data_IF_943770049829
#
_entry.id   IF_943770049829
#
_cell.length_a   1.000
_cell.length_b   1.000
_cell.length_c   1.000
_cell.angle_alpha   90.00
_cell.angle_beta   90.00
_cell.angle_gamma   90.00
#
_symmetry.space_group_name_H-M   'P 1'
#
loop_
_entity.id
_entity.type
_entity.pdbx_description
1 polymer ?
#
# COMPACT_ATOMS: atom_id res chain seq x y z
N UNK A 1 0.48 79.96 84.02
CA UNK A 1 1.93 79.47 84.40
C UNK A 1 2.51 80.27 83.04
N UNK A 2 3.67 81.25 83.17
CA UNK A 2 4.81 81.06 83.02
C UNK A 2 5.34 80.06 81.74
N UNK A 3 6.25 80.19 81.02
CA UNK A 3 7.66 81.05 80.26
C UNK A 3 7.67 80.99 78.72
N UNK A 4 7.71 81.72 78.33
CA UNK A 4 9.08 82.27 77.38
C UNK A 4 9.92 81.48 76.63
N UNK A 5 10.35 82.11 75.58
CA UNK A 5 11.36 81.81 74.80
C UNK A 5 12.65 80.57 74.08
N UNK A 6 12.80 80.08 73.21
CA UNK A 6 13.68 81.02 72.22
C UNK A 6 13.71 80.49 71.05
N UNK A 7 14.26 81.31 70.31
CA UNK A 7 14.52 81.61 68.55
C UNK A 7 15.78 81.56 67.70
N UNK A 8 15.64 81.11 66.90
CA UNK A 8 16.98 81.37 65.61
C UNK A 8 17.93 80.08 65.45
N UNK A 9 18.03 79.77 64.58
CA UNK A 9 19.70 79.80 63.60
C UNK A 9 19.21 79.26 62.60
N UNK A 10 19.02 79.40 61.03
CA UNK A 10 19.79 80.66 60.14
C UNK A 10 20.80 79.10 59.49
N UNK A 11 20.74 78.92 58.07
CA UNK A 11 21.41 79.24 57.07
C UNK A 11 21.13 78.73 55.16
N UNK A 12 21.74 79.20 54.65
CA UNK A 12 20.90 80.07 53.87
C UNK A 12 22.13 78.94 52.29
N UNK A 13 21.08 79.34 51.13
CA UNK A 13 21.26 79.18 49.60
C UNK A 13 22.33 78.24 49.00
N UNK A 14 21.75 77.78 48.15
CA UNK A 14 22.47 77.72 46.74
C UNK A 14 21.48 76.49 45.80
N UNK A 15 20.93 76.65 44.29
CA UNK A 15 20.77 75.71 43.09
C UNK A 15 21.92 75.15 42.80
N UNK A 16 21.94 74.07 41.83
CA UNK A 16 22.58 74.00 40.91
C UNK A 16 22.12 72.49 40.53
N UNK A 17 21.09 72.49 39.38
CA UNK A 17 21.51 71.08 38.30
C UNK A 17 22.73 70.55 37.92
N UNK A 18 22.93 69.63 37.91
CA UNK A 18 23.28 68.94 37.07
C UNK A 18 22.75 67.65 35.92
N UNK A 19 22.02 67.79 34.64
CA UNK A 19 21.77 66.95 33.59
C UNK A 19 23.22 65.54 33.78
N UNK A 20 22.30 64.18 33.82
CA UNK A 20 23.20 63.52 33.36
C UNK A 20 22.25 62.88 32.57
N UNK A 21 22.37 62.33 31.20
CA UNK A 21 22.37 61.43 30.61
C UNK A 21 21.78 59.76 30.98
N UNK A 22 20.59 59.31 29.82
CA UNK A 22 19.93 58.38 29.12
C UNK A 22 20.05 57.16 30.04
N UNK A 23 19.51 56.27 30.14
CA UNK A 23 18.84 55.06 29.53
C UNK A 23 17.36 54.91 28.97
N UNK A 24 17.46 54.43 27.58
CA UNK A 24 16.32 53.88 26.73
C UNK A 24 15.62 53.16 27.43
N UNK A 25 14.18 53.49 28.00
CA UNK A 25 13.60 51.94 27.80
C UNK A 25 12.32 52.91 27.13
N UNK A 26 12.62 52.36 25.56
CA UNK A 26 11.74 52.51 24.71
C UNK A 26 10.65 51.25 24.88
N UNK A 27 9.16 51.59 24.27
CA UNK A 27 8.62 50.97 23.04
C UNK A 27 7.68 49.55 23.76
N UNK A 28 6.54 49.76 24.23
CA UNK A 28 5.58 48.48 24.09
C UNK A 28 5.60 47.52 23.10
N UNK A 29 5.71 45.72 23.05
CA UNK A 29 5.44 45.52 21.56
C UNK A 29 4.22 44.60 21.66
N UNK A 30 3.20 44.92 20.92
CA UNK A 30 1.84 43.79 20.65
C UNK A 30 2.78 42.87 19.71
N UNK A 31 2.13 41.88 19.67
CA UNK A 31 2.55 41.09 18.86
C UNK A 31 3.17 39.24 19.85
N UNK A 32 2.21 38.29 19.54
CA UNK A 32 1.17 37.11 19.03
C UNK A 32 0.84 36.11 19.40
N UNK A 33 0.17 35.45 19.21
CA UNK A 33 -0.21 34.15 20.53
C UNK A 33 0.63 33.29 19.99
N UNK A 34 0.97 32.63 21.71
CA UNK A 34 1.52 31.07 21.24
C UNK A 34 1.04 30.43 20.55
N UNK A 35 0.92 30.16 19.03
CA UNK A 35 0.37 29.24 18.29
C UNK A 35 1.90 28.17 18.30
N UNK A 36 1.98 27.52 19.00
CA UNK A 36 2.81 26.17 18.34
C UNK A 36 2.07 25.11 18.60
N UNK A 37 0.82 24.92 17.76
CA UNK A 37 0.26 24.33 17.12
C UNK A 37 1.37 23.38 16.24
N UNK A 38 1.96 22.37 16.86
CA UNK A 38 2.67 21.24 15.98
C UNK A 38 1.59 20.67 15.40
N UNK A 39 1.46 20.43 13.74
CA UNK A 39 0.61 20.53 12.88
C UNK A 39 -0.41 19.10 13.25
N UNK A 40 -1.45 19.21 13.30
CA UNK A 40 -2.33 18.03 13.11
C UNK A 40 -2.00 17.21 11.87
N UNK A 41 -1.60 16.26 11.98
CA UNK A 41 -0.71 15.37 10.83
C UNK A 41 -2.72 15.04 10.16
N UNK A 42 -2.86 15.63 9.28
CA UNK A 42 -4.31 15.52 8.31
C UNK A 42 -4.25 14.05 8.20
N UNK A 43 -5.79 13.14 8.62
CA UNK A 43 -5.64 12.05 8.83
C UNK A 43 -5.52 11.76 6.91
N UNK A 44 -4.86 10.31 6.26
CA UNK A 44 -4.51 10.60 4.87
C UNK A 44 -5.19 9.38 4.39
N UNK A 45 -6.17 9.75 3.52
CA UNK A 45 -7.33 9.07 3.03
C UNK A 45 -6.73 8.67 1.44
N UNK A 46 -6.66 7.07 1.49
CA UNK A 46 -5.78 7.03 -0.33
C UNK A 46 -7.26 5.79 -0.44
N UNK A 47 -8.23 5.93 -1.18
CA UNK A 47 -8.89 5.07 -2.15
C UNK A 47 -8.88 4.79 -3.47
N UNK A 48 -8.63 3.71 -4.25
CA UNK A 48 -8.36 3.63 -5.64
C UNK A 48 -9.38 4.19 -6.30
N UNK A 49 -9.34 4.97 -7.76
CA UNK A 49 -10.41 5.34 -8.52
C UNK A 49 -11.52 4.46 -8.84
N UNK A 50 -11.25 3.35 -8.86
CA UNK A 50 -12.84 2.23 -8.72
C UNK A 50 -12.05 1.18 -8.15
N UNK A 51 -13.15 0.72 -7.22
CA UNK A 51 -13.01 -0.72 -6.64
C UNK A 51 -13.89 -1.85 -7.39
N UNK A 52 -13.24 -2.52 -8.06
CA UNK A 52 -13.63 -3.81 -8.68
C UNK A 52 -14.42 -4.83 -7.29
N UNK A 53 -15.82 -5.23 -8.23
CA UNK A 53 -16.68 -6.34 -7.47
C UNK A 53 -16.81 -7.48 -8.76
N UNK A 54 -17.52 -8.48 -8.01
CA UNK A 54 -17.88 -9.75 -9.36
C UNK A 54 -18.92 -10.26 -8.66
N UNK A 55 -20.35 -11.10 -8.93
CA UNK A 55 -20.85 -11.24 -8.54
C UNK A 55 -20.16 -12.81 -7.51
N UNK A 56 -21.11 -13.27 -6.31
CA UNK A 56 -20.69 -14.17 -6.05
C UNK A 56 -19.00 -13.93 -4.90
N UNK A 57 -18.28 -12.51 -5.03
CA UNK A 57 -17.42 -12.37 -4.54
C UNK A 57 -17.24 -11.52 -3.43
N UNK A 58 -17.03 -11.61 -2.39
CA UNK A 58 -16.96 -10.93 -1.49
C UNK A 58 -15.81 -9.88 -1.65
N UNK A 59 -16.25 -8.36 -1.75
CA UNK A 59 -15.24 -6.91 -1.95
C UNK A 59 -15.74 -6.24 -0.36
N UNK A 60 -14.71 -5.84 0.41
CA UNK A 60 -14.47 -4.88 1.09
C UNK A 60 -13.29 -3.64 1.26
N UNK A 61 -13.66 -2.73 1.96
CA UNK A 61 -12.74 -1.78 2.15
C UNK A 61 -12.59 -1.95 3.43
N UNK A 62 -11.69 -2.17 3.63
CA UNK A 62 -11.06 -2.46 5.49
C UNK A 62 -10.63 -0.43 5.58
N UNK A 63 -11.15 -0.27 7.02
CA UNK A 63 -10.84 1.61 7.24
C UNK A 63 -9.58 2.00 7.85
N UNK A 64 -8.73 0.94 7.91
CA UNK A 64 -7.50 0.94 8.83
C UNK A 64 -6.55 0.57 7.32
N UNK A 65 -6.69 0.04 6.37
CA UNK A 65 -6.23 0.11 4.84
C UNK A 65 -6.21 1.31 4.36
N UNK A 66 -7.29 2.11 4.41
CA UNK A 66 -7.08 3.25 3.35
C UNK A 66 -6.92 4.35 4.32
N UNK A 67 -6.26 4.20 5.22
CA UNK A 67 -6.39 5.47 6.30
C UNK A 67 -5.18 5.42 7.17
N UNK A 68 -4.01 6.22 6.97
CA UNK A 68 -3.08 6.19 7.78
C UNK A 68 -3.34 6.70 9.42
N UNK A 69 -4.01 6.44 10.37
CA UNK A 69 -4.07 6.90 11.30
C UNK A 69 -3.45 5.97 12.21
N UNK A 70 -2.81 6.26 13.72
CA UNK A 70 -2.64 5.65 14.62
C UNK A 70 -4.28 4.43 15.30
N UNK A 71 -4.40 5.56 15.19
CA UNK A 71 -5.73 3.98 15.64
C UNK A 71 -7.65 5.08 14.85
N UNK A 72 -7.48 4.07 14.30
CA UNK A 72 -8.84 4.07 13.28
C UNK A 72 -10.41 4.41 14.08
N UNK A 73 -10.22 3.69 15.65
CA UNK A 73 -11.62 3.75 16.73
C UNK A 73 -11.57 4.69 17.16
N UNK A 74 -10.59 6.43 16.13
CA UNK A 74 -10.82 7.54 16.95
C UNK A 74 -12.12 8.63 16.30
N UNK A 75 -12.42 7.48 15.16
CA UNK A 75 -12.97 8.30 14.08
C UNK A 75 -14.27 7.48 13.38
N UNK A 76 -15.57 8.30 12.92
CA UNK A 76 -16.05 7.61 12.54
C UNK A 76 -16.01 7.27 10.80
N UNK A 77 -16.68 6.35 10.34
CA UNK A 77 -15.74 6.28 8.87
C UNK A 77 -17.35 5.71 7.94
N UNK A 78 -17.86 7.25 7.79
CA UNK A 78 -19.06 7.03 6.68
C UNK A 78 -19.10 6.70 5.47
N UNK A 79 -20.06 5.48 5.09
CA UNK A 79 -19.55 5.20 3.25
C UNK A 79 -20.76 5.16 2.73
N UNK A 80 -20.86 6.58 1.91
CA UNK A 80 -21.90 6.58 0.60
C UNK A 80 -22.02 6.11 -0.20
N UNK A 81 -22.87 4.95 -0.43
CA UNK A 81 -22.81 4.08 -1.61
C UNK A 81 -24.43 3.25 -1.23
N UNK A 82 -24.85 3.39 -2.09
CA UNK A 82 -26.26 2.51 -2.14
C UNK A 82 -26.00 0.76 -2.11
N UNK A 83 -24.97 0.27 -2.18
CA UNK A 83 -24.52 -1.17 -1.97
C UNK A 83 -24.08 -1.31 -1.08
N UNK A 84 -23.99 -2.35 -0.58
CA UNK A 84 -23.18 -3.40 0.69
C UNK A 84 -23.88 -2.72 1.94
N UNK A 85 -22.77 -3.37 3.13
CA UNK A 85 -23.12 -2.55 4.04
C UNK A 85 -21.87 -2.43 4.94
N UNK A 86 -22.28 -1.11 5.65
CA UNK A 86 -21.37 -0.57 6.70
C UNK A 86 -21.16 -1.67 8.10
N UNK A 87 -19.96 -1.81 8.18
CA UNK A 87 -19.57 -2.48 9.72
C UNK A 87 -18.23 -1.86 10.21
N UNK A 88 -18.15 -2.23 11.24
CA UNK A 88 -17.44 -1.10 12.59
C UNK A 88 -16.14 -0.96 11.81
N UNK A 89 -15.24 -1.78 10.94
CA UNK A 89 -14.50 -2.08 10.62
C UNK A 89 -13.77 -1.83 9.33
N UNK A 90 -15.06 -2.39 8.31
CA UNK A 90 -14.99 -2.43 6.62
C UNK A 90 -16.42 -1.72 6.56
N UNK A 91 -16.27 -1.18 4.91
CA UNK A 91 -17.76 -1.22 3.99
C UNK A 91 -17.28 -2.82 3.34
N UNK A 92 -18.53 -3.68 3.14
CA UNK A 92 -18.27 -5.13 2.68
C UNK A 92 -19.50 -5.27 1.62
N UNK A 93 -19.49 -6.43 0.71
CA UNK A 93 -20.25 -6.49 -0.25
C UNK A 93 -20.11 -7.36 -1.32
N UNK A 94 -21.48 -8.20 -1.28
CA UNK A 94 -20.97 -9.99 -2.24
C UNK A 94 -22.18 -9.12 -3.45
N UNK A 95 -21.84 -8.62 -4.46
CA UNK A 95 -22.90 -8.77 -5.45
C UNK A 95 -23.53 -9.89 -5.83
N UNK A 96 -24.82 -9.59 -6.42
CA UNK A 96 -25.67 -10.46 -7.54
C UNK A 96 -25.73 -10.22 -9.02
N UNK A 97 -25.48 -11.16 -9.87
CA UNK A 97 -25.46 -10.94 -11.38
C UNK A 97 -26.44 -9.58 -11.96
N UNK A 98 -27.42 -9.81 -10.83
CA UNK A 98 -28.57 -8.28 -11.68
C UNK A 98 -28.06 -7.08 -11.36
N UNK A 99 -26.73 -6.96 -10.55
CA UNK A 99 -26.59 -5.81 -10.00
C UNK A 99 -25.14 -5.02 -10.57
N UNK A 100 -24.75 -5.51 -11.56
CA UNK A 100 -23.91 -5.62 -12.53
C UNK A 100 -24.22 -3.95 -12.93
N UNK A 101 -22.67 -3.12 -12.87
CA UNK A 101 -23.08 -1.52 -13.13
C UNK A 101 -22.28 -0.59 -12.65
N UNK A 102 -21.87 0.33 -12.57
CA UNK A 102 -20.95 1.44 -11.95
C UNK A 102 -21.99 2.16 -10.73
N UNK A 103 -21.33 2.53 -9.14
CA UNK A 103 -22.32 3.23 -8.52
C UNK A 103 -21.26 4.06 -7.88
N UNK A 104 -21.51 5.09 -7.77
CA UNK A 104 -21.28 5.78 -6.54
C UNK A 104 -20.76 5.40 -5.63
N UNK A 105 -19.32 5.55 -4.95
CA UNK A 105 -19.01 5.36 -3.62
C UNK A 105 -17.53 6.44 -2.87
N UNK A 106 -18.39 6.93 -2.07
CA UNK A 106 -17.64 8.43 -1.07
C UNK A 106 -17.23 7.72 -0.01
N UNK A 107 -16.16 7.67 1.05
CA UNK A 107 -15.99 7.61 2.43
C UNK A 107 -15.01 8.79 2.82
N UNK A 108 -16.34 9.57 3.86
CA UNK A 108 -15.95 10.27 4.66
C UNK A 108 -15.44 9.99 6.21
N UNK A 109 -14.37 10.42 6.32
CA UNK A 109 -13.74 10.60 7.96
C UNK A 109 -14.48 11.54 8.74
N UNK A 110 -14.92 11.16 9.66
CA UNK A 110 -15.59 12.59 10.88
C UNK A 110 -14.56 12.28 11.90
N UNK A 111 -14.70 13.23 12.62
CA UNK A 111 -13.95 13.16 13.87
C UNK A 111 -15.18 13.47 15.02
N UNK A 112 -13.97 13.45 16.44
CA UNK A 112 -15.13 13.64 17.23
C UNK A 112 -15.93 15.31 17.47
N UNK A 113 -15.79 16.59 16.53
CA UNK A 113 -16.35 17.49 16.79
C UNK A 113 -17.88 17.03 15.65
N UNK A 114 -17.66 15.59 15.09
CA UNK A 114 -18.65 15.68 14.05
C UNK A 114 -18.44 16.28 12.56
N UNK A 115 -16.98 16.60 12.12
CA UNK A 115 -16.34 17.36 11.37
C UNK A 115 -15.98 16.26 10.31
N UNK A 116 -16.22 16.48 8.69
CA UNK A 116 -15.43 15.61 7.89
C UNK A 116 -13.91 16.12 7.47
N UNK A 117 -13.10 15.64 8.08
CA UNK A 117 -12.05 15.52 8.54
C UNK A 117 -11.00 14.91 6.62
N UNK A 118 -12.03 14.45 6.34
CA UNK A 118 -11.10 13.65 5.16
C UNK A 118 -12.53 13.01 4.18
N UNK A 119 -12.41 13.18 3.05
CA UNK A 119 -13.43 12.76 1.87
C UNK A 119 -12.83 12.23 0.87
N UNK A 120 -12.73 10.90 0.40
CA UNK A 120 -12.95 10.72 -1.25
C UNK A 120 -13.49 9.80 -1.79
N UNK A 121 -13.77 10.22 -3.20
CA UNK A 121 -14.64 9.21 -3.95
C UNK A 121 -13.56 8.65 -5.18
N UNK A 122 -14.44 7.29 -5.02
CA UNK A 122 -14.32 6.17 -5.85
C UNK A 122 -15.64 5.39 -7.02
N UNK A 123 -15.39 4.53 -7.51
CA UNK A 123 -16.60 3.73 -8.31
C UNK A 123 -16.57 2.66 -7.61
N UNK A 124 -17.76 2.00 -7.23
CA UNK A 124 -18.20 0.46 -7.32
C UNK A 124 -18.40 0.19 -8.40
N UNK A 125 -17.68 -0.74 -9.35
CA UNK A 125 -17.84 -1.13 -10.72
C UNK A 125 -17.68 -2.82 -10.65
N UNK A 126 -19.30 -3.29 -11.02
CA UNK A 126 -19.65 -4.48 -11.05
C UNK A 126 -19.75 -5.38 -11.77
N UNK A 127 -18.59 -6.33 -12.20
CA UNK A 127 -18.09 -6.95 -13.56
C UNK A 127 -19.04 -8.39 -13.60
N UNK A 128 -19.75 -8.82 -14.43
CA UNK A 128 -20.23 -9.76 -14.67
C UNK A 128 -19.54 -11.02 -14.68
N UNK A 129 -19.82 -12.28 -13.88
CA UNK A 129 -19.00 -13.34 -14.20
C UNK A 129 -19.29 -14.07 -14.98
N UNK A 130 -19.41 -13.36 -16.39
CA UNK A 130 -19.26 -13.87 -17.93
C UNK A 130 -18.52 -13.34 -18.47
N UNK A 131 -17.64 -12.11 -17.70
CA UNK A 131 -17.14 -11.04 -18.54
C UNK A 131 -15.70 -12.29 -18.78
N UNK A 132 -15.01 -12.13 -20.27
CA UNK A 132 -13.91 -12.76 -20.31
C UNK A 132 -14.00 -14.45 -21.12
N UNK A 133 -15.16 -14.79 -20.58
CA UNK A 133 -16.02 -16.01 -20.74
C UNK A 133 -15.14 -16.61 -21.80
N UNK A 134 -14.54 -17.83 -21.70
CA UNK A 134 -13.96 -18.79 -22.39
C UNK A 134 -12.46 -18.32 -23.05
N UNK A 135 -12.19 -17.21 -23.32
CA UNK A 135 -11.07 -16.89 -23.16
C UNK A 135 -9.95 -17.25 -23.03
N UNK A 136 -9.21 -17.94 -23.96
CA UNK A 136 -7.96 -18.04 -23.33
C UNK A 136 -6.88 -16.63 -23.16
N UNK A 137 -6.09 -16.95 -21.84
CA UNK A 137 -5.42 -15.85 -21.44
C UNK A 137 -4.37 -16.53 -20.89
N UNK A 138 -3.26 -15.91 -20.91
CA UNK A 138 -1.74 -16.22 -20.57
C UNK A 138 -1.29 -15.12 -19.33
N UNK A 139 -1.17 -15.59 -18.37
CA UNK A 139 -0.89 -14.52 -17.20
C UNK A 139 0.56 -14.85 -16.83
N UNK A 140 1.21 -13.98 -16.76
CA UNK A 140 2.77 -13.68 -16.19
C UNK A 140 2.29 -13.06 -14.47
N UNK A 141 3.02 -13.36 -13.44
CA UNK A 141 2.83 -12.77 -12.36
C UNK A 141 4.51 -12.92 -11.95
N UNK A 142 4.53 -11.17 -11.42
CA UNK A 142 5.83 -11.34 -11.49
C UNK A 142 5.72 -10.73 -9.61
N UNK A 143 6.39 -11.15 -8.80
CA UNK A 143 6.59 -10.36 -7.23
C UNK A 143 7.13 -11.17 -6.63
N UNK A 144 7.20 -10.85 -5.05
CA UNK A 144 8.44 -11.10 -3.86
C UNK A 144 7.80 -12.54 -3.11
N UNK A 145 7.56 -12.19 -1.58
CA UNK A 145 7.53 -13.92 -1.07
C UNK A 145 5.99 -14.23 -0.95
N UNK A 146 5.24 -13.23 -1.39
CA UNK A 146 3.75 -12.86 -1.11
C UNK A 146 3.10 -13.69 -2.71
N UNK A 147 4.07 -13.57 -3.72
CA UNK A 147 4.04 -14.34 -4.74
C UNK A 147 4.50 -15.58 -5.07
N UNK A 148 5.79 -15.84 -4.26
CA UNK A 148 6.54 -17.12 -3.86
C UNK A 148 5.74 -17.76 -3.19
N UNK A 149 5.08 -17.85 -2.38
CA UNK A 149 4.10 -18.55 -1.67
C UNK A 149 2.64 -19.21 -2.57
N UNK A 150 2.62 -18.85 -3.78
CA UNK A 150 1.83 -19.27 -4.85
C UNK A 150 0.46 -19.30 -4.31
N UNK A 151 -0.39 -19.40 -2.76
CA UNK A 151 -1.67 -19.20 -2.49
C UNK A 151 -2.56 -18.59 -3.05
N UNK A 152 -2.10 -17.18 -3.39
CA UNK A 152 -3.13 -15.96 -4.24
C UNK A 152 -2.71 -16.39 -5.72
N UNK A 153 -1.90 -17.09 -6.66
CA UNK A 153 -2.00 -17.04 -7.72
C UNK A 153 -2.42 -18.81 -8.02
N UNK A 154 -2.73 -19.74 -7.57
CA UNK A 154 -3.13 -21.02 -7.25
C UNK A 154 -4.79 -20.52 -6.98
N UNK A 155 -5.42 -19.80 -5.88
CA UNK A 155 -6.49 -19.17 -6.07
C UNK A 155 -6.79 -18.31 -7.12
N UNK A 156 -6.48 -17.03 -7.92
CA UNK A 156 -6.54 -17.16 -8.94
C UNK A 156 -7.38 -17.61 -10.16
N UNK A 157 -6.26 -18.72 -10.25
CA UNK A 157 -6.41 -19.72 -11.61
C UNK A 157 -7.82 -20.62 -10.95
N UNK A 158 -7.99 -20.91 -9.57
CA UNK A 158 -9.53 -21.78 -9.01
C UNK A 158 -10.35 -21.03 -9.60
N UNK A 159 -10.20 -19.68 -9.25
CA UNK A 159 -11.75 -18.79 -9.66
C UNK A 159 -12.13 -18.86 -10.93
N UNK A 160 -10.96 -18.58 -11.94
CA UNK A 160 -10.93 -18.51 -13.45
C UNK A 160 -11.83 -20.01 -14.09
N UNK A 161 -11.75 -21.21 -12.99
CA UNK A 161 -11.68 -22.21 -13.62
C UNK A 161 -13.55 -22.44 -12.79
N UNK A 162 -13.75 -22.25 -11.84
CA UNK A 162 -15.00 -22.08 -11.14
C UNK A 162 -16.35 -20.86 -11.41
N UNK A 163 -15.41 -20.10 -12.00
CA UNK A 163 -16.08 -18.63 -12.90
C UNK A 163 -16.13 -19.10 -14.46
N UNK A 164 -17.16 -18.77 -15.63
CA UNK A 164 -17.23 -19.05 -16.60
C UNK A 164 -16.30 -18.61 -17.41
N UNK A 165 -14.69 -18.60 -16.69
CA UNK A 165 -13.56 -17.79 -17.38
C UNK A 165 -12.99 -16.35 -16.84
N UNK A 166 -12.11 -16.11 -17.39
CA UNK A 166 -11.39 -16.12 -18.59
C UNK A 166 -10.50 -17.33 -18.38
N UNK A 167 -10.00 -18.53 -19.23
CA UNK A 167 -9.39 -19.66 -19.40
C UNK A 167 -7.43 -19.25 -18.89
N UNK A 168 -7.18 -18.66 -17.69
CA UNK A 168 -6.16 -18.50 -17.35
C UNK A 168 -5.15 -19.66 -17.55
N UNK A 169 -3.45 -19.76 -18.48
CA UNK A 169 -2.44 -20.24 -18.48
C UNK A 169 -1.78 -19.09 -17.05
N UNK A 170 -1.29 -19.66 -16.28
CA UNK A 170 -0.48 -18.73 -15.76
C UNK A 170 0.96 -19.30 -16.45
N UNK A 171 2.05 -18.37 -16.41
CA UNK A 171 3.22 -18.93 -17.21
C UNK A 171 4.63 -18.37 -16.49
N UNK A 172 5.30 -18.89 -16.53
CA UNK A 172 6.84 -18.55 -15.68
C UNK A 172 7.68 -19.36 -15.29
N UNK A 173 8.70 -19.17 -15.02
CA UNK A 173 10.27 -19.88 -14.70
C UNK A 173 9.94 -20.78 -13.56
N UNK A 174 9.20 -20.14 -12.12
CA UNK A 174 9.72 -20.19 -11.05
C UNK A 174 7.94 -20.83 -10.45
N UNK A 175 7.94 -21.80 -9.74
CA UNK A 175 6.97 -22.93 -9.12
C UNK A 175 7.49 -23.84 -8.02
N UNK A 176 7.69 -22.99 -6.74
CA UNK A 176 8.25 -23.60 -5.39
C UNK A 176 7.72 -24.84 -4.73
N UNK A 177 6.55 -24.80 -4.81
CA UNK A 177 5.29 -25.95 -4.70
C UNK A 177 5.37 -27.12 -5.62
N UNK A 178 5.26 -27.15 -7.19
CA UNK A 178 5.57 -27.61 -8.47
C UNK A 178 4.13 -27.86 -7.81
N UNK A 179 3.16 -27.39 -8.43
CA UNK A 179 2.16 -27.22 -8.32
C UNK A 179 1.79 -27.49 -9.95
N UNK A 180 1.13 -27.98 -10.51
CA UNK A 180 0.57 -28.36 -12.06
C UNK A 180 -0.11 -26.93 -12.55
N UNK A 181 0.03 -25.76 -13.17
CA UNK A 181 -0.65 -24.70 -13.79
C UNK A 181 -0.41 -23.45 -12.70
N UNK A 182 0.67 -23.48 -12.10
CA UNK A 182 1.29 -22.23 -11.09
C UNK A 182 2.20 -21.85 -11.14
N UNK A 183 2.78 -21.80 -12.83
CA UNK A 183 3.89 -21.09 -12.55
C UNK A 183 3.69 -19.36 -12.70
N UNK A 184 4.83 -18.75 -11.91
CA UNK A 184 5.10 -17.71 -11.97
C UNK A 184 6.58 -17.26 -11.60
N UNK A 185 6.50 -15.87 -11.63
CA UNK A 185 7.71 -15.13 -11.47
C UNK A 185 7.69 -14.44 -10.02
N UNK A 186 7.62 -15.42 -8.83
CA UNK A 186 7.90 -14.97 -7.18
C UNK A 186 8.66 -15.30 -6.55
N UNK A 187 9.39 -14.31 -6.18
CA UNK A 187 10.18 -14.73 -5.44
C UNK A 187 10.50 -13.97 -4.15
N UNK A 188 11.31 -14.54 -3.15
CA UNK A 188 10.95 -14.21 -1.35
C UNK A 188 12.12 -13.12 -1.54
N UNK A 189 11.72 -11.92 -0.58
CA UNK A 189 12.65 -10.95 -0.66
C UNK A 189 13.24 -10.46 -1.38
N UNK A 190 12.55 -10.72 -3.20
CA UNK A 190 13.21 -9.49 -4.18
C UNK A 190 12.58 -8.38 -4.19
N UNK A 191 13.17 -7.63 -5.03
CA UNK A 191 12.44 -5.98 -4.37
C UNK A 191 12.59 -5.67 -6.30
N UNK A 192 11.85 -4.07 -6.86
CA UNK A 192 12.14 -4.26 -8.33
C UNK A 192 13.25 -3.51 -8.69
N UNK A 193 14.23 -3.03 -7.93
CA UNK A 193 15.39 -2.66 -8.02
C UNK A 193 16.21 -4.32 -8.54
N UNK A 194 16.35 -5.53 -7.74
CA UNK A 194 16.57 -6.67 -7.92
C UNK A 194 15.95 -7.17 -9.70
N UNK A 195 14.77 -7.54 -9.78
CA UNK A 195 14.10 -7.57 -11.21
C UNK A 195 14.97 -7.08 -11.98
N UNK A 196 15.09 -5.42 -12.20
CA UNK A 196 15.66 -4.94 -13.34
C UNK A 196 17.25 -5.23 -13.27
N UNK A 197 18.08 -5.20 -12.57
CA UNK A 197 19.40 -5.17 -12.23
C UNK A 197 20.03 -6.38 -12.31
N UNK A 198 19.70 -7.34 -11.14
CA UNK A 198 20.27 -8.56 -11.05
C UNK A 198 20.62 -9.65 -11.43
N UNK A 199 22.04 -9.82 -12.35
CA UNK A 199 22.20 -10.54 -13.54
C UNK A 199 22.81 -11.82 -12.47
N UNK A 200 22.82 -13.49 -13.14
CA UNK A 200 23.77 -13.89 -12.80
C UNK A 200 23.20 -15.06 -13.68
N UNK A 201 24.61 -16.13 -14.59
CA UNK A 201 24.51 -16.79 -15.36
C UNK A 201 23.12 -17.77 -15.03
N UNK A 202 22.77 -18.22 -13.47
CA UNK A 202 21.91 -18.83 -13.32
C UNK A 202 20.61 -17.91 -12.73
N UNK A 203 19.69 -18.22 -13.93
CA UNK A 203 18.18 -17.58 -13.11
C UNK A 203 17.15 -18.51 -12.90
N UNK A 204 17.32 -19.73 -12.95
CA UNK A 204 16.08 -20.74 -13.17
C UNK A 204 16.51 -22.13 -11.90
N UNK A 205 17.48 -22.51 -11.61
CA UNK A 205 17.89 -23.77 -11.15
C UNK A 205 18.11 -23.13 -9.77
N UNK A 206 18.71 -24.19 -8.34
CA UNK A 206 18.99 -23.98 -6.97
C UNK A 206 17.92 -23.17 -6.08
N UNK A 207 18.50 -22.63 -5.10
CA UNK A 207 18.00 -21.40 -4.17
C UNK A 207 17.42 -20.18 -5.31
N UNK A 208 16.56 -19.98 -5.07
CA UNK A 208 15.95 -18.68 -5.65
C UNK A 208 16.58 -17.53 -4.48
N UNK A 209 16.87 -17.49 -3.70
CA UNK A 209 18.08 -16.59 -3.18
C UNK A 209 19.48 -16.07 -3.80
N UNK A 210 19.64 -17.17 -4.57
CA UNK A 210 21.20 -16.92 -5.45
C UNK A 210 21.15 -16.66 -7.19
N UNK A 211 19.83 -16.87 -7.14
CA UNK A 211 19.64 -16.68 -8.82
C UNK A 211 19.38 -15.01 -9.44
N UNK A 212 19.99 -14.99 -10.55
CA UNK A 212 20.13 -13.95 -11.51
C UNK A 212 18.18 -13.73 -11.78
N UNK A 213 17.88 -12.16 -12.04
CA UNK A 213 16.46 -11.95 -12.53
C UNK A 213 16.77 -12.73 -14.17
N UNK A 214 15.44 -13.14 -13.92
CA UNK A 214 14.65 -13.97 -15.05
C UNK A 214 14.40 -13.19 -16.35
N UNK A 215 14.55 -12.22 -16.04
CA UNK A 215 14.89 -11.23 -17.62
C UNK A 215 15.69 -11.14 -17.77
N UNK A 216 16.76 -11.21 -17.26
CA UNK A 216 18.26 -10.83 -17.66
C UNK A 216 19.24 -12.03 -18.51
N UNK A 217 19.77 -11.41 -19.64
CA UNK A 217 20.34 -12.21 -20.34
C UNK A 217 21.67 -12.04 -20.55
N UNK A 218 22.51 -12.26 -20.38
CA UNK A 218 24.14 -11.88 -21.27
C UNK A 218 23.85 -11.62 -22.83
N UNK A 219 24.03 -10.52 -23.17
CA UNK A 219 24.28 -10.08 -24.81
C UNK A 219 25.11 -10.74 -25.42
N UNK A 220 25.59 -10.27 -26.90
CA UNK A 220 26.64 -10.76 -27.27
C UNK A 220 27.79 -10.63 -27.22
N UNK A 221 27.76 -9.31 -26.34
CA UNK A 221 28.66 -8.80 -25.78
C UNK A 221 29.47 -8.90 -24.11
N UNK A 222 28.26 -9.67 -24.22
CA UNK A 222 28.57 -10.75 -22.36
C UNK A 222 28.15 -9.73 -21.54
N UNK A 223 27.31 -8.48 -21.65
CA UNK A 223 26.81 -7.60 -20.79
C UNK A 223 25.33 -7.78 -20.73
N UNK A 224 24.85 -8.04 -19.22
CA UNK A 224 23.76 -8.28 -18.89
C UNK A 224 22.32 -6.95 -19.78
N UNK A 225 21.44 -7.70 -19.86
CA UNK A 225 20.13 -6.93 -21.10
C UNK A 225 19.56 -7.60 -20.22
N UNK A 226 18.34 -6.73 -20.25
CA UNK A 226 16.44 -6.99 -20.18
C UNK A 226 16.24 -7.42 -21.43
N UNK A 227 15.76 -9.00 -21.41
CA UNK A 227 15.60 -9.34 -23.00
C UNK A 227 13.83 -10.12 -22.61
N UNK A 228 12.85 -9.67 -22.58
CA UNK A 228 11.34 -10.08 -22.33
C UNK A 228 11.21 -10.91 -23.39
N UNK A 229 11.46 -10.51 -25.24
CA UNK A 229 11.12 -10.92 -26.00
C UNK A 229 11.51 -12.76 -25.98
N UNK A 230 13.32 -12.97 -25.61
CA UNK A 230 13.65 -14.47 -25.09
C UNK A 230 13.03 -14.70 -24.14
N UNK A 231 12.85 -14.01 -23.20
CA UNK A 231 11.73 -14.71 -21.42
C UNK A 231 10.41 -15.24 -21.86
N UNK A 232 9.60 -14.28 -23.47
CA UNK A 232 8.60 -15.07 -23.64
C UNK A 232 8.57 -16.31 -24.56
N UNK A 233 9.74 -16.46 -25.46
CA UNK A 233 10.19 -17.78 -26.46
C UNK A 233 10.36 -19.00 -25.56
N UNK A 234 10.30 -18.89 -24.26
CA UNK A 234 11.16 -19.48 -23.36
C UNK A 234 9.54 -20.10 -22.91
N UNK A 235 8.60 -19.53 -22.46
CA UNK A 235 7.79 -19.35 -21.13
C UNK A 235 6.58 -19.19 -21.47
N UNK A 236 6.19 -18.74 -22.75
CA UNK A 236 5.00 -18.32 -23.49
C UNK A 236 5.03 -18.89 -25.38
N UNK A 237 5.84 -19.56 -25.55
CA UNK A 237 5.51 -19.88 -26.98
C UNK A 237 5.59 -18.34 -27.75
N UNK A 238 6.64 -17.68 -27.52
CA UNK A 238 6.85 -16.74 -28.38
C UNK A 238 6.18 -15.23 -28.65
N UNK A 239 5.17 -15.94 -27.95
CA UNK A 239 3.72 -14.64 -27.46
C UNK A 239 4.04 -13.83 -26.45
N UNK A 240 3.73 -12.38 -26.61
CA UNK A 240 3.62 -11.25 -25.26
C UNK A 240 2.42 -11.94 -24.58
N UNK A 241 2.58 -11.62 -22.84
CA UNK A 241 1.62 -12.60 -22.42
C UNK A 241 0.39 -11.35 -22.25
N UNK A 242 -0.93 -11.87 -22.28
CA UNK A 242 -2.04 -10.98 -22.15
C UNK A 242 -2.47 -9.86 -21.18
N UNK A 243 -1.47 -10.66 -19.88
CA UNK A 243 -2.03 -10.29 -18.55
C UNK A 243 -0.24 -9.97 -17.88
N UNK A 244 -0.03 -9.45 -17.55
CA UNK A 244 1.07 -9.10 -16.67
C UNK A 244 0.67 -8.71 -15.15
N UNK A 245 0.59 -9.03 -14.03
CA UNK A 245 0.56 -8.36 -12.85
C UNK A 245 2.30 -8.94 -12.31
N UNK A 246 2.50 -7.08 -11.68
CA UNK A 246 3.50 -7.01 -10.42
C UNK A 246 3.04 -6.57 -9.26
N UNK A 247 3.65 -7.36 -8.06
CA UNK A 247 3.19 -7.13 -6.75
C UNK A 247 4.10 -7.39 -6.08
N UNK A 248 5.17 -6.14 -6.31
CA UNK A 248 6.18 -5.91 -5.27
C UNK A 248 6.12 -4.40 -4.34
N UNK A 249 7.47 -4.26 -3.28
CA UNK A 249 6.98 -3.23 -2.64
C UNK A 249 7.18 -3.69 -1.13
N UNK A 250 7.14 -4.46 -0.72
CA UNK A 250 7.24 -5.01 0.79
C UNK A 250 8.72 -5.03 0.75
N UNK A 251 9.26 -5.70 0.71
CA UNK A 251 11.15 -5.78 0.42
C UNK A 251 11.41 -4.22 0.30
N UNK A 252 11.10 -3.50 -0.49
CA UNK A 252 11.40 -2.57 -1.57
C UNK A 252 11.95 -1.40 0.10
N UNK A 253 10.59 -1.65 0.62
CA UNK A 253 10.41 -0.53 1.98
C UNK A 253 9.86 -0.79 3.56
N UNK A 254 10.48 -2.24 3.52
CA UNK A 254 10.53 -2.84 4.97
C UNK A 254 11.37 -2.21 5.74
N UNK A 255 12.19 -1.72 5.61
CA UNK A 255 13.31 -1.08 6.67
C UNK A 255 13.61 0.31 6.50
N UNK A 256 12.34 0.87 5.65
CA UNK A 256 12.64 2.06 5.16
C UNK A 256 12.12 3.12 6.78
N UNK A 257 12.84 4.22 6.93
CA UNK A 257 12.34 5.07 8.66
C UNK A 257 11.61 6.79 7.54
N UNK A 258 11.14 7.04 8.25
CA UNK A 258 10.90 8.24 7.73
C UNK A 258 12.06 9.52 6.43
N UNK A 259 12.75 9.57 6.91
CA UNK A 259 13.87 10.04 6.00
C UNK A 259 14.08 9.38 4.63
N UNK A 260 14.20 7.77 4.86
CA UNK A 260 14.73 7.46 4.00
C UNK A 260 13.71 6.78 3.22
N UNK A 261 12.15 6.83 3.62
CA UNK A 261 10.89 6.32 2.89
C UNK A 261 10.30 6.70 1.43
N UNK A 262 10.75 8.18 1.03
CA UNK A 262 10.64 8.81 -0.22
C UNK A 262 11.98 8.37 -1.23
N UNK A 263 12.86 8.50 -0.87
CA UNK A 263 14.20 8.10 -1.76
C UNK A 263 14.08 6.59 -2.53
N UNK A 264 13.66 5.81 -1.02
CA UNK A 264 13.26 3.88 -1.10
C UNK A 264 12.02 3.74 -2.12
N UNK A 265 11.41 4.92 -2.03
CA UNK A 265 10.15 4.39 -2.98
C UNK A 265 10.11 5.03 -4.46
N UNK A 266 11.02 6.17 -4.51
CA UNK A 266 11.35 6.85 -5.76
C UNK A 266 12.12 5.33 -6.42
N UNK A 267 13.15 5.44 -5.94
CA UNK A 267 13.99 3.74 -6.28
C UNK A 267 13.05 2.84 -6.96
N UNK A 268 12.03 2.22 -5.91
CA UNK A 268 11.06 1.31 -6.06
C UNK A 268 10.55 1.78 -7.51
N UNK A 269 9.70 2.98 -7.61
CA UNK A 269 8.90 3.21 -8.69
C UNK A 269 9.70 3.67 -9.94
N UNK A 270 10.72 3.71 -9.68
CA UNK A 270 11.48 3.73 -11.13
C UNK A 270 11.97 2.41 -11.83
N UNK A 271 12.58 1.60 -10.97
CA UNK A 271 12.43 0.33 -11.33
C UNK A 271 11.41 -0.56 -11.78
N UNK A 272 10.49 0.00 -11.33
CA UNK A 272 8.95 -0.47 -11.67
C UNK A 272 8.56 0.50 -13.47
N UNK A 273 8.80 1.21 -13.42
CA UNK A 273 8.80 2.09 -14.80
C UNK A 273 10.30 1.24 -15.53
N UNK A 274 11.49 0.17 -15.43
CA UNK A 274 11.70 -0.31 -15.79
C UNK A 274 11.14 -1.73 -16.53
N UNK A 275 10.58 -1.95 -15.69
CA UNK A 275 9.95 -3.60 -15.91
C UNK A 275 8.52 -3.33 -16.74
N UNK A 276 7.74 -2.34 -16.79
CA UNK A 276 6.84 -1.96 -17.06
C UNK A 276 7.19 -1.89 -18.85
N UNK A 277 8.41 -0.78 -19.24
CA UNK A 277 8.76 -0.76 -20.43
C UNK A 277 9.31 -1.62 -21.06
N UNK A 278 9.89 -2.95 -20.24
CA UNK A 278 10.33 -3.73 -20.98
C UNK A 278 9.27 -4.72 -21.27
N UNK A 279 8.53 -4.75 -20.64
CA UNK A 279 6.84 -5.58 -21.52
C UNK A 279 6.81 -4.72 -22.33
N UNK A 280 6.31 -3.51 -22.22
CA UNK A 280 5.67 -2.81 -23.15
C UNK A 280 6.47 -2.07 -24.68
N UNK A 281 7.70 -2.40 -24.47
CA UNK A 281 8.54 -2.75 -25.79
C UNK A 281 8.49 -3.73 -26.33
N UNK A 282 8.03 -5.01 -25.85
CA UNK A 282 7.98 -6.23 -26.65
C UNK A 282 6.58 -6.35 -27.43
N UNK A 283 5.46 -5.64 -26.60
CA UNK A 283 4.22 -5.45 -26.64
C UNK A 283 2.93 -4.46 -25.78
N UNK A 284 2.67 -2.99 -26.33
CA UNK A 284 2.00 -2.09 -25.95
C UNK A 284 0.47 -2.79 -25.45
N UNK A 285 0.08 -3.57 -26.28
CA UNK A 285 -1.28 -4.52 -25.81
C UNK A 285 -1.18 -5.27 -24.52
N UNK A 286 -0.41 -5.25 -24.27
CA UNK A 286 -0.65 -6.35 -22.88
C UNK A 286 -0.80 -5.45 -21.77
N UNK A 287 -1.49 -6.40 -20.52
CA UNK A 287 -2.47 -5.27 -19.88
C UNK A 287 -1.15 -5.41 -18.40
N UNK A 288 -0.98 -3.99 -18.02
CA UNK A 288 -0.56 -4.56 -16.92
C UNK A 288 -0.99 -4.25 -15.57
N UNK A 289 -1.01 -4.87 -14.70
CA UNK A 289 -1.74 -4.94 -13.19
C UNK A 289 -0.80 -4.86 -12.17
N UNK A 290 -0.24 -3.16 -11.78
CA UNK A 290 0.17 -2.96 -10.50
C UNK A 290 -0.55 -3.10 -8.94
N UNK A 291 -0.22 -4.36 -8.68
CA UNK A 291 -0.90 -4.55 -7.44
C UNK A 291 -0.57 -3.24 -6.22
N UNK A 292 -1.06 -3.29 -5.37
CA UNK A 292 -0.59 -1.82 -4.56
C UNK A 292 -0.66 -2.99 -3.16
N UNK A 293 0.66 -2.19 -2.75
CA UNK A 293 1.03 -3.56 -1.65
C UNK A 293 0.05 -3.46 -0.72
N UNK A 294 -0.03 -4.86 0.35
CA UNK A 294 -1.32 -5.17 1.14
C UNK A 294 -0.67 -4.28 2.41
N UNK A 295 -1.14 -4.21 3.52
CA UNK A 295 -1.01 -3.51 4.82
C UNK A 295 -0.31 -4.67 5.73
N UNK A 296 0.07 -4.43 6.64
CA UNK A 296 0.54 -5.18 7.37
C UNK A 296 -0.39 -5.85 8.35
N UNK A 297 0.20 -6.91 9.14
CA UNK A 297 -0.71 -7.86 9.95
C UNK A 297 -1.28 -6.05 11.27
N UNK A 298 -2.26 -6.29 11.79
CA UNK A 298 -2.82 -5.42 12.53
C UNK A 298 -2.17 -4.89 13.58
N UNK A 299 -1.28 -5.92 14.46
CA UNK A 299 -0.57 -5.92 15.91
C UNK A 299 0.94 -5.50 15.47
N UNK A 300 1.57 -4.91 16.65
CA UNK A 300 2.96 -5.05 17.02
C UNK A 300 3.53 -6.36 17.24
N UNK A 301 2.77 -7.15 17.79
CA UNK A 301 2.88 -8.62 18.33
C UNK A 301 3.64 -9.09 17.04
N UNK A 302 2.91 -8.91 16.12
CA UNK A 302 3.65 -9.69 14.73
C UNK A 302 4.85 -8.90 14.41
N UNK A 303 5.56 -8.43 14.49
CA UNK A 303 6.41 -7.47 14.49
C UNK A 303 7.25 -7.50 15.22
N UNK A 304 6.65 -8.39 16.78
CA UNK A 304 8.00 -8.98 17.74
C UNK A 304 8.84 -10.37 17.39
N UNK A 305 7.92 -11.13 16.86
CA UNK A 305 8.92 -12.40 15.83
C UNK A 305 8.96 -12.23 14.22
N UNK A 306 9.38 -10.71 13.36
CA UNK A 306 9.00 -10.96 12.08
C UNK A 306 10.44 -10.04 12.03
N UNK A 307 11.58 -11.08 11.61
CA UNK A 307 13.07 -10.11 11.25
C UNK A 307 13.33 -9.19 12.63
N UNK A 308 13.96 -10.16 13.56
CA UNK A 308 13.87 -9.43 14.64
C UNK A 308 14.00 -8.17 15.03
N UNK A 309 12.82 -7.93 15.46
CA UNK A 309 12.28 -6.72 16.52
C UNK A 309 12.31 -5.57 15.77
N UNK A 310 13.46 -5.21 14.79
CA UNK A 310 13.71 -4.06 14.90
C UNK A 310 12.79 -3.15 13.98
N UNK A 311 11.54 -3.35 13.74
CA UNK A 311 10.51 -2.32 13.01
C UNK A 311 9.10 -2.16 13.94
N UNK A 312 8.48 -1.00 14.17
CA UNK A 312 7.22 -0.70 14.06
C UNK A 312 6.03 -1.30 13.81
N UNK A 313 5.30 -1.54 13.80
CA UNK A 313 3.98 -1.91 12.96
C UNK A 313 3.40 -0.27 12.24
N UNK A 314 3.72 1.34 13.21
CA UNK A 314 3.71 2.17 12.65
C UNK A 314 4.33 2.30 11.79
N UNK A 315 5.76 2.07 11.63
CA UNK A 315 6.90 2.65 10.78
C UNK A 315 6.78 2.34 9.56
N UNK A 316 5.86 0.49 9.37
CA UNK A 316 5.91 0.04 8.51
C UNK A 316 4.89 0.24 7.74
N UNK A 317 3.73 0.48 8.61
CA UNK A 317 1.96 0.73 7.61
C UNK A 317 2.33 2.03 7.32
N UNK A 318 2.91 3.11 7.52
CA UNK A 318 3.58 4.57 6.68
C UNK A 318 4.55 4.27 5.92
N UNK A 319 5.45 3.03 6.12
CA UNK A 319 5.91 2.94 4.57
C UNK A 319 5.13 2.49 3.30
N UNK A 320 4.42 1.40 3.54
CA UNK A 320 3.22 0.94 2.94
C UNK A 320 2.06 1.89 2.03
N UNK A 321 1.51 2.67 3.24
CA UNK A 321 1.11 3.85 2.95
C UNK A 321 1.49 4.74 1.73
N UNK A 322 2.57 5.33 2.14
CA UNK A 322 3.37 6.33 1.48
C UNK A 322 3.43 5.18 -0.27
N UNK A 323 3.83 4.28 0.12
CA UNK A 323 4.20 3.44 -1.25
C UNK A 323 2.71 3.46 -2.14
N UNK A 324 1.77 3.31 -1.76
CA UNK A 324 0.15 2.95 -2.58
C UNK A 324 0.17 4.76 -2.83
N UNK A 325 0.35 5.57 -1.86
CA UNK A 325 0.03 7.14 -2.64
C UNK A 325 1.01 7.16 -3.79
N UNK A 326 1.83 6.79 -3.60
CA UNK A 326 3.45 7.30 -4.90
C UNK A 326 2.97 6.55 -6.32
N UNK A 327 2.68 5.18 -5.96
CA UNK A 327 2.06 4.44 -7.36
C UNK A 327 0.83 5.17 -7.70
N UNK A 328 -0.18 5.20 -6.83
CA UNK A 328 -1.04 5.77 -7.41
C UNK A 328 -1.33 7.19 -7.88
N UNK A 329 -0.43 8.12 -7.53
CA UNK A 329 -0.10 9.53 -8.30
C UNK A 329 1.16 8.92 -9.22
N UNK A 330 1.68 7.76 -9.34
CA UNK A 330 2.51 7.46 -10.45
C UNK A 330 1.65 6.77 -11.93
N UNK A 331 1.06 6.22 -11.57
CA UNK A 331 0.51 5.35 -12.61
C UNK A 331 -1.07 5.49 -12.89
N UNK A 332 -1.67 5.92 -11.80
CA UNK A 332 -3.29 5.84 -11.54
C UNK A 332 -4.19 6.57 -12.82
N UNK A 333 -3.15 7.13 -13.96
CA UNK A 333 -3.87 7.92 -14.77
C UNK A 333 -3.45 7.39 -16.23
N UNK A 334 -2.76 5.99 -15.95
CA UNK A 334 -2.28 5.61 -17.21
C UNK A 334 -2.87 4.38 -17.77
N UNK A 335 -4.13 4.46 -17.78
CA UNK A 335 -5.15 2.96 -17.96
C UNK A 335 -5.48 3.00 -19.59
N UNK A 336 -4.97 4.17 -20.25
CA UNK A 336 -4.87 4.19 -21.74
C UNK A 336 -3.49 3.59 -22.33
N UNK A 337 -2.74 3.26 -21.30
CA UNK A 337 -1.51 2.90 -21.58
C UNK A 337 -1.29 1.39 -21.51
N UNK A 338 -2.46 0.59 -21.24
CA UNK A 338 -2.99 -0.39 -20.26
C UNK A 338 -2.22 -0.70 -19.22
N UNK A 339 -1.89 0.32 -18.74
CA UNK A 339 -1.16 0.02 -17.42
C UNK A 339 -2.18 0.27 -16.51
N UNK A 340 -2.47 -0.40 -15.45
CA UNK A 340 -3.83 -0.08 -14.08
C UNK A 340 -3.15 -0.61 -12.86
N UNK A 341 -4.15 -0.27 -11.96
CA UNK A 341 -3.78 -0.28 -9.91
C UNK A 341 -4.44 -1.36 -10.18
N UNK A 342 -4.33 -2.59 -9.23
CA UNK A 342 -4.90 -3.20 -8.66
C UNK A 342 -5.37 -2.86 -6.87
N UNK A 343 -6.11 -2.75 -6.78
CA UNK A 343 -6.57 -1.85 -5.29
C UNK A 343 -6.56 -3.17 -4.15
N UNK A 344 -5.22 -4.46 -4.28
CA UNK A 344 -5.05 -4.93 -3.55
C UNK A 344 -5.73 -4.85 -1.97
N UNK A 345 -5.01 -3.68 -1.84
CA UNK A 345 -4.31 -3.24 -0.18
C UNK A 345 -6.15 -2.74 0.45
N UNK A 346 -6.85 -2.60 -0.16
CA UNK A 346 -8.17 -2.26 0.24
C UNK A 346 -8.94 -3.47 1.03
N UNK A 347 -8.91 -4.83 0.39
CA UNK A 347 -9.52 -5.88 1.15
C UNK A 347 -9.03 -6.90 2.49
N UNK A 348 -7.80 -6.51 2.85
CA UNK A 348 -7.39 -7.72 2.91
C UNK A 348 -7.75 -7.27 4.84
N UNK A 349 -8.56 -8.60 5.52
CA UNK A 349 -8.10 -8.59 7.00
C UNK A 349 -6.83 -8.47 7.78
N UNK A 350 -6.79 -7.52 8.37
CA UNK A 350 -5.21 -7.21 8.42
C UNK A 350 -5.00 -8.12 10.22
N UNK A 351 -6.55 -7.95 10.89
CA UNK A 351 -6.73 -8.32 11.97
C UNK A 351 -7.27 -10.31 12.47
N UNK A 352 -7.69 -10.74 11.07
CA UNK A 352 -8.10 -11.93 11.24
C UNK A 352 -7.66 -12.74 10.39
N UNK A 353 -6.88 -12.38 9.03
CA UNK A 353 -6.14 -13.03 8.19
C UNK A 353 -4.29 -12.97 8.04
N UNK A 354 -4.07 -12.73 9.00
CA UNK A 354 -2.36 -13.20 9.56
C UNK A 354 -2.02 -14.24 10.64
N UNK A 355 -1.32 -14.95 10.20
CA UNK A 355 -0.58 -16.05 10.90
C UNK A 355 -0.55 -15.39 12.57
N UNK A 356 -1.23 -16.43 13.61
CA UNK A 356 -0.79 -16.19 14.77
C UNK A 356 -1.08 -17.53 15.78
N UNK A 357 -0.53 -17.53 16.86
CA UNK A 357 -0.46 -18.09 17.99
C UNK A 357 -1.04 -18.10 19.19
N UNK A 358 -1.30 -19.14 19.92
CA UNK A 358 -1.65 -18.87 21.54
C UNK A 358 -0.08 -19.21 22.08
N UNK A 359 -0.34 -17.79 23.00
CA UNK A 359 0.81 -17.83 24.16
C UNK A 359 0.35 -17.23 25.39
N UNK A 360 0.53 -17.66 26.84
CA UNK A 360 0.15 -17.43 27.84
C UNK A 360 0.72 -15.40 27.96
N UNK A 361 -0.45 -14.71 28.55
CA UNK A 361 -0.04 -13.11 28.77
C UNK A 361 1.45 -12.97 29.56
N UNK A 362 1.69 -13.30 30.26
CA UNK A 362 3.28 -13.40 30.96
C UNK A 362 4.17 -14.98 31.23
N UNK A 363 4.79 -14.66 31.69
CA UNK A 363 5.38 -15.60 32.09
C UNK A 363 4.62 -16.39 33.50
N UNK A 364 4.20 -15.79 34.36
CA UNK A 364 3.12 -16.29 35.54
C UNK A 364 1.68 -16.21 35.36
N UNK A 365 1.26 -16.72 34.44
CA UNK A 365 0.12 -16.01 33.80
C UNK A 365 -0.02 -17.01 33.10
N UNK A 366 -1.28 -18.53 33.39
CA UNK A 366 -2.05 -20.17 32.44
C UNK A 366 -2.32 -19.76 31.47
N UNK A 367 -3.50 -18.26 31.66
CA UNK A 367 -4.98 -18.41 30.54
C UNK A 367 -3.89 -17.55 29.32
N UNK A 368 -4.12 -18.39 28.11
CA UNK A 368 -3.79 -17.91 26.91
C UNK A 368 -4.21 -16.81 26.46
N UNK A 369 -3.60 -15.78 25.32
CA UNK A 369 -4.19 -15.46 24.74
C UNK A 369 -3.59 -15.20 23.11
N UNK A 370 -4.39 -14.91 21.47
CA UNK A 370 -3.81 -15.09 20.91
C UNK A 370 -3.16 -13.67 20.24
N UNK A 371 -2.06 -14.07 20.13
CA UNK A 371 -0.73 -12.68 19.05
C UNK A 371 -0.32 -13.34 17.84
N UNK A 372 -0.55 -12.26 16.75
CA UNK A 372 0.05 -12.73 15.42
C UNK A 372 1.28 -12.55 15.34
N UNK A 373 1.77 -13.36 14.19
CA UNK A 373 3.47 -13.40 15.03
C UNK A 373 4.31 -13.65 13.02
N UNK A 374 3.58 -13.06 12.39
CA UNK A 374 4.08 -12.61 10.84
C UNK A 374 3.43 -10.97 10.44
N UNK A 375 4.21 -10.22 10.67
CA UNK A 375 3.73 -8.88 9.97
C UNK A 375 3.56 -8.50 8.78
N UNK A 376 4.21 -9.36 8.09
CA UNK A 376 4.69 -9.12 6.05
C UNK A 376 3.43 -10.18 5.79
N UNK A 377 3.41 -11.11 5.71
CA UNK A 377 2.74 -12.73 4.84
C UNK A 377 1.46 -12.81 5.79
N UNK A 378 -0.09 -12.64 5.38
CA UNK A 378 -0.48 -13.04 5.46
C UNK A 378 -1.34 -14.58 5.62
N UNK A 379 -1.88 -15.39 6.65
CA UNK A 379 -2.34 -16.53 6.40
C UNK A 379 -3.07 -17.36 5.29
N UNK A 380 -3.18 -18.11 4.61
CA UNK A 380 -4.30 -18.61 3.79
C UNK A 380 -5.26 -18.01 3.00
N UNK A 381 -6.16 -17.04 4.36
CA UNK A 381 -7.53 -16.70 3.59
C UNK A 381 -7.05 -15.04 3.30
N UNK A 382 -5.78 -14.62 3.98
CA UNK A 382 -5.76 -13.52 3.37
C UNK A 382 -4.80 -13.42 1.99
N UNK A 383 -4.30 -14.25 1.89
CA UNK A 383 -3.98 -14.55 0.18
C UNK A 383 -4.76 -15.01 -0.30
N UNK A 384 -6.09 -15.40 -0.43
CA UNK A 384 -6.88 -15.70 -0.95
C UNK A 384 -8.07 -14.43 -1.15
N UNK A 385 -8.12 -13.20 -0.15
CA UNK A 385 -8.69 -11.97 -0.65
C UNK A 385 -7.45 -11.01 -1.15
N UNK A 386 -6.53 -11.54 -1.69
CA UNK A 386 -5.71 -11.05 -2.34
C UNK A 386 -5.76 -11.32 -3.57
N UNK A 387 -6.38 -12.58 -3.83
CA UNK A 387 -6.33 -13.36 -5.12
C UNK A 387 -8.07 -12.68 -5.37
N UNK A 388 -8.98 -12.51 -4.51
CA UNK A 388 -10.50 -12.44 -5.14
C UNK A 388 -10.09 -10.62 -5.98
N UNK A 389 -9.32 -9.97 -4.87
CA UNK A 389 -9.40 -8.61 -5.53
C UNK A 389 -8.43 -8.34 -6.93
N UNK A 390 -7.69 -9.35 -7.01
CA UNK A 390 -6.59 -9.38 -8.36
C UNK A 390 -7.52 -10.02 -9.37
N UNK A 391 -8.24 -10.89 -9.31
CA UNK A 391 -9.51 -11.71 -10.15
C UNK A 391 -10.63 -10.70 -10.85
N UNK A 392 -11.30 -9.73 -9.63
CA UNK A 392 -12.28 -8.73 -10.27
C UNK A 392 -11.26 -8.32 -10.97
N UNK A 393 -10.45 -7.47 -10.78
CA UNK A 393 -9.70 -7.23 -11.92
C UNK A 393 -8.93 -7.48 -13.58
N UNK A 394 -8.84 -8.92 -13.44
CA UNK A 394 -9.10 -9.63 -14.20
C UNK A 394 -10.30 -9.68 -15.30
N UNK A 395 -11.34 -10.00 -14.29
CA UNK A 395 -12.69 -9.61 -14.85
C UNK A 395 -12.68 -8.61 -15.68
N UNK A 396 -12.84 -7.18 -15.03
CA UNK A 396 -12.60 -6.07 -15.86
C UNK A 396 -12.09 -5.72 -16.85
N UNK A 397 -10.82 -6.36 -17.12
CA UNK A 397 -10.03 -5.92 -18.22
C UNK A 397 -10.21 -7.48 -19.21
N UNK A 398 -11.03 -8.22 -19.17
CA UNK A 398 -10.76 -9.47 -20.01
C UNK A 398 -12.69 -9.01 -20.58
N UNK A 399 -13.43 -8.05 -20.18
CA UNK A 399 -14.55 -7.62 -20.85
C UNK A 399 -14.40 -7.37 -22.40
N UNK A 400 -15.69 -8.11 -23.05
CA UNK A 400 -15.15 -7.94 -24.57
C UNK A 400 -15.14 -6.51 -24.66
N UNK A 401 -14.02 -5.96 -25.39
CA UNK A 401 -14.43 -4.50 -26.11
C UNK A 401 -15.60 -4.71 -27.19
N UNK A 402 -16.79 -4.19 -27.09
CA UNK A 402 -17.78 -3.82 -27.22
C UNK A 402 -17.31 -3.27 -28.97
N UNK A 403 -17.13 -3.76 -30.00
CA UNK A 403 -17.46 -3.38 -31.08
C UNK A 403 -18.04 -1.40 -31.39
N UNK A 404 -17.02 -0.57 -31.37
CA UNK A 404 -17.60 0.48 -32.06
C UNK A 404 -17.89 0.37 -32.63
#
# INVERSE_FOLDING_TARGET
MKTRLTFRMLIAFVLLTPLHFTSAGEAKPETEPETNTEAKDPLRLVLPPIIYAVPGIETSVYFDNVSLTINPANYVFDVHCNRGHLQQERWTYTPDEKEIGDYKFTLNVIDQNNEIIASQDSRLRVVPTAAGKDKPVSLLMIGDSLTHNSIYPRHVRQLSQNFQGPNLKLIGSHNPNKDEGVQHEGYGGWTAVRFATHFKENARQGNYRERGSPFLYAGEDGKPKLDFPRYCKEFNDGNAPDLVTIFLGPNDVYSATDETIGERTDTMVNHLDILVKMIHDFSPKTKIGLMLPVPPAATQDAFGTTKGRGQTRWQYKRNQHYVVERMAKHFGDKTDQQIFLVPTHINLDCVHNYPAVKVPWNAQTTEETVRQNNAVHPAANGYHQIGNSLFCWIKEVSKQEDAK
#
